data_IF_718402351026
#
_entry.id   IF_718402351026
#
_cell.length_a   1.000
_cell.length_b   1.000
_cell.length_c   1.000
_cell.angle_alpha   90.00
_cell.angle_beta   90.00
_cell.angle_gamma   90.00
#
_symmetry.space_group_name_H-M   'P 1'
#
loop_
_entity.id
_entity.type
_entity.pdbx_description
1 polymer ?
#
# COMPACT_ATOMS: atom_id res chain seq x y z
N UNK A 1 -83.62 29.17 4.59
CA UNK A 1 -82.27 29.43 4.14
C UNK A 1 -82.03 28.45 3.62
N UNK A 2 -81.78 27.98 3.17
CA UNK A 2 -80.43 28.54 1.56
C UNK A 2 -78.97 27.92 1.99
N UNK A 3 -78.80 27.02 1.35
CA UNK A 3 -77.56 26.78 1.07
C UNK A 3 -76.40 26.02 2.34
N UNK A 4 -75.70 25.50 2.11
CA UNK A 4 -75.18 24.82 1.11
C UNK A 4 -74.57 23.37 1.29
N UNK A 5 -74.24 22.02 0.48
CA UNK A 5 -73.23 21.48 0.88
C UNK A 5 -71.98 21.61 0.04
N UNK A 6 -70.54 21.27 0.49
CA UNK A 6 -69.42 21.22 -0.17
C UNK A 6 -69.01 20.00 1.04
N UNK A 7 -68.54 18.80 0.45
CA UNK A 7 -67.59 18.39 -0.63
C UNK A 7 -66.10 18.85 0.70
N UNK A 8 -65.43 18.00 0.84
CA UNK A 8 -63.99 17.50 0.57
C UNK A 8 -63.61 16.09 1.15
N UNK A 9 -63.51 14.96 0.52
CA UNK A 9 -63.00 13.86 0.65
C UNK A 9 -61.49 14.28 0.96
N UNK A 10 -60.69 13.89 2.27
CA UNK A 10 -59.44 14.43 1.87
C UNK A 10 -58.73 12.72 2.23
N UNK A 11 -57.81 12.49 1.11
CA UNK A 11 -57.34 11.28 0.70
C UNK A 11 -56.49 11.02 1.78
N UNK A 12 -56.15 9.83 2.79
CA UNK A 12 -54.71 9.11 2.72
C UNK A 12 -53.33 9.97 2.32
N UNK A 13 -52.06 10.21 2.80
CA UNK A 13 -51.06 9.96 2.77
C UNK A 13 -49.89 10.29 3.47
N UNK A 14 -49.87 9.21 4.39
CA UNK A 14 -48.62 9.10 5.49
C UNK A 14 -47.26 8.87 4.66
N UNK A 15 -46.30 9.89 4.86
CA UNK A 15 -45.17 10.26 4.40
C UNK A 15 -44.13 10.45 5.47
N UNK A 16 -43.73 9.58 6.26
CA UNK A 16 -42.65 9.12 7.11
C UNK A 16 -41.65 9.79 6.57
N UNK A 17 -40.83 11.41 6.32
CA UNK A 17 -39.97 11.72 5.96
C UNK A 17 -38.63 10.88 6.54
N UNK A 18 -37.63 9.93 5.63
CA UNK A 18 -36.68 9.40 6.59
C UNK A 18 -35.63 9.51 5.86
N UNK A 19 -34.32 10.01 6.17
CA UNK A 19 -33.38 9.87 5.88
C UNK A 19 -32.65 10.86 4.21
N UNK A 20 -31.72 11.72 5.13
CA UNK A 20 -30.92 12.23 3.72
C UNK A 20 -29.32 11.15 3.72
N UNK A 21 -29.14 10.68 2.31
CA UNK A 21 -27.94 9.81 2.06
C UNK A 21 -27.57 10.54 0.90
N UNK A 22 -26.34 11.60 1.02
CA UNK A 22 -25.99 12.34 -0.14
C UNK A 22 -24.64 11.71 -0.12
N UNK A 23 -24.47 10.35 -0.70
CA UNK A 23 -22.96 9.91 -0.48
C UNK A 23 -22.79 9.55 -2.21
N UNK A 24 -21.72 10.70 -2.69
CA UNK A 24 -21.44 10.52 -3.94
C UNK A 24 -20.36 9.32 -4.23
N UNK A 25 -21.39 8.76 -5.02
CA UNK A 25 -20.61 7.08 -5.61
C UNK A 25 -19.68 7.71 -6.71
N UNK A 26 -18.42 7.66 -5.96
CA UNK A 26 -16.92 7.75 -6.82
C UNK A 26 -17.17 6.01 -7.26
N UNK A 27 -17.42 5.77 -8.87
CA UNK A 27 -17.18 4.70 -9.28
C UNK A 27 -15.84 4.04 -9.19
N UNK A 28 -15.45 3.26 -8.08
CA UNK A 28 -14.21 2.52 -7.82
C UNK A 28 -14.28 1.37 -9.19
N UNK A 29 -12.95 1.59 -9.44
CA UNK A 29 -13.23 0.08 -10.53
C UNK A 29 -12.44 -0.96 -9.79
N UNK A 30 -12.55 -1.99 -10.33
CA UNK A 30 -12.79 -3.44 -10.08
C UNK A 30 -11.80 -4.20 -9.30
N UNK A 31 -11.08 -3.33 -8.42
CA UNK A 31 -9.64 -4.22 -7.67
C UNK A 31 -10.37 -4.78 -6.38
N UNK A 32 -10.05 -5.93 -5.99
CA UNK A 32 -10.56 -6.59 -4.48
C UNK A 32 -8.95 -6.25 -3.66
N UNK A 33 -9.29 -4.56 -3.31
CA UNK A 33 -8.50 -4.42 -2.23
C UNK A 33 -8.53 -4.43 -0.69
N UNK A 34 -8.15 -5.01 0.12
CA UNK A 34 -7.97 -4.87 1.42
C UNK A 34 -7.27 -3.60 2.20
N UNK A 35 -7.74 -2.82 2.84
CA UNK A 35 -7.21 -1.80 3.61
C UNK A 35 -6.54 -2.12 5.10
N UNK A 36 -5.29 -2.32 5.24
CA UNK A 36 -4.22 -2.65 6.52
C UNK A 36 -3.56 -1.91 7.47
N UNK A 37 -3.79 -1.37 8.10
CA UNK A 37 -3.16 -0.30 9.03
C UNK A 37 -3.20 1.49 8.30
N UNK A 38 -3.93 1.08 7.19
CA UNK A 38 -3.86 2.65 6.26
C UNK A 38 -3.12 1.70 4.75
N UNK A 39 -2.48 0.97 4.91
CA UNK A 39 -2.00 0.39 3.67
C UNK A 39 -3.18 0.43 2.55
N UNK A 40 -3.13 0.01 1.50
CA UNK A 40 -4.06 -0.65 0.53
C UNK A 40 -3.22 -2.22 -0.12
N UNK A 41 -3.97 -3.12 -0.20
CA UNK A 41 -2.98 -4.58 -0.11
C UNK A 41 -4.14 -5.04 -1.50
N UNK A 42 -3.31 -5.61 -2.33
CA UNK A 42 -3.90 -6.08 -3.46
C UNK A 42 -3.26 -7.47 -4.06
N UNK A 43 -3.81 -9.01 -4.22
CA UNK A 43 -3.39 -9.73 -4.83
C UNK A 43 -3.42 -10.08 -6.61
N UNK A 44 -2.31 -10.15 -6.69
CA UNK A 44 -1.64 -10.85 -8.34
C UNK A 44 -1.63 -12.16 -8.30
N UNK A 45 -1.62 -12.46 -9.90
CA UNK A 45 -1.19 -14.17 -10.41
C UNK A 45 0.46 -13.93 -10.13
N UNK A 46 1.07 -13.47 -10.26
CA UNK A 46 2.46 -13.46 -10.23
C UNK A 46 3.06 -11.93 -9.94
N UNK A 47 4.82 -12.28 -9.63
CA UNK A 47 6.02 -11.24 -9.88
C UNK A 47 5.77 -10.07 -10.69
N UNK A 48 5.13 -10.62 -12.16
CA UNK A 48 5.14 -9.72 -13.13
C UNK A 48 3.74 -9.35 -13.47
N UNK A 49 3.01 -9.53 -12.72
CA UNK A 49 1.38 -9.33 -12.87
C UNK A 49 1.58 -7.88 -11.66
N UNK A 50 1.80 -6.74 -11.81
CA UNK A 50 1.64 -5.74 -10.84
C UNK A 50 0.32 -5.37 -10.52
N UNK A 51 0.11 -4.58 -9.33
CA UNK A 51 -1.00 -4.27 -8.81
C UNK A 51 -1.67 -2.82 -9.09
N UNK A 52 -2.72 -2.95 -9.64
CA UNK A 52 -3.50 -1.81 -10.17
C UNK A 52 -3.47 -0.63 -9.04
N UNK A 53 -3.33 -0.71 -7.86
CA UNK A 53 -2.78 0.62 -7.10
C UNK A 53 -1.40 1.45 -7.78
N UNK A 54 -1.05 0.81 -8.71
CA UNK A 54 0.39 1.12 -9.15
C UNK A 54 -0.11 1.52 -10.60
N UNK A 55 -0.76 1.96 -11.08
CA UNK A 55 -1.79 2.21 -13.05
C UNK A 55 -1.22 3.68 -13.00
N UNK A 56 -1.41 4.52 -11.72
CA UNK A 56 -1.20 6.14 -12.19
C UNK A 56 0.01 6.60 -11.37
N UNK A 57 0.81 5.37 -10.99
CA UNK A 57 2.26 6.34 -10.37
C UNK A 57 3.03 6.40 -11.03
N UNK A 58 4.37 6.76 -11.05
CA UNK A 58 5.48 7.12 -11.91
C UNK A 58 6.08 5.89 -12.11
N UNK A 59 6.88 5.77 -13.49
CA UNK A 59 7.62 4.42 -14.08
C UNK A 59 8.37 3.93 -13.22
N UNK A 60 9.59 4.84 -12.45
CA UNK A 60 10.34 4.55 -11.37
C UNK A 60 9.65 3.83 -10.22
N UNK A 61 8.08 4.18 -9.83
CA UNK A 61 8.13 3.31 -8.47
C UNK A 61 7.45 1.90 -9.31
N UNK A 62 6.78 2.01 -10.13
CA UNK A 62 6.62 0.93 -10.85
C UNK A 62 7.89 -0.41 -10.88
N UNK A 63 8.65 0.13 -11.32
CA UNK A 63 10.30 -0.61 -11.81
C UNK A 63 10.59 -0.40 -10.54
N UNK A 64 10.55 0.06 -9.18
CA UNK A 64 11.06 -0.33 -8.15
C UNK A 64 9.87 -1.45 -7.30
N UNK A 65 8.78 -1.55 -7.82
CA UNK A 65 8.00 -2.49 -7.02
C UNK A 65 8.60 -4.03 -7.95
N UNK A 66 8.33 -3.67 -8.72
CA UNK A 66 8.50 -5.28 -9.89
C UNK A 66 10.32 -5.59 -9.23
N UNK A 67 10.87 -4.75 -9.45
CA UNK A 67 12.55 -5.13 -8.79
C UNK A 67 12.25 -5.74 -7.72
N UNK A 68 11.63 -5.17 -6.56
CA UNK A 68 11.07 -5.86 -5.02
C UNK A 68 10.75 -6.93 -5.20
N UNK A 69 10.03 -7.43 -5.77
CA UNK A 69 9.30 -8.40 -5.67
C UNK A 69 10.46 -9.46 -6.75
N UNK A 70 10.91 -9.11 -7.16
CA UNK A 70 12.38 -10.09 -7.93
C UNK A 70 13.86 -10.10 -6.97
N UNK A 71 13.55 -9.25 -6.02
CA UNK A 71 14.84 -9.41 -5.29
C UNK A 71 14.60 -9.24 -3.56
N UNK A 72 14.04 -10.79 -3.05
CA UNK A 72 13.37 -11.02 -1.55
C UNK A 72 14.52 -11.16 -1.14
N UNK A 73 15.44 -12.28 -1.16
CA UNK A 73 16.60 -12.42 -0.87
C UNK A 73 17.49 -11.48 -0.54
N UNK A 74 17.67 -10.38 -1.24
CA UNK A 74 18.89 -9.02 -0.42
C UNK A 74 17.56 -8.21 0.35
N UNK A 75 16.26 -7.84 -0.39
CA UNK A 75 15.79 -6.36 0.27
C UNK A 75 15.23 -7.15 1.62
N UNK A 76 15.07 -8.39 1.99
CA UNK A 76 14.74 -8.96 2.87
C UNK A 76 16.12 -9.17 3.90
N UNK A 77 17.47 -8.29 3.91
CA UNK A 77 18.37 -7.83 4.46
C UNK A 77 18.72 -7.15 4.86
N UNK A 78 18.19 -5.93 3.90
CA UNK A 78 17.94 -4.27 4.21
C UNK A 78 16.58 -3.87 5.18
N UNK A 79 17.17 -3.23 6.00
CA UNK A 79 16.70 -2.55 7.18
C UNK A 79 15.69 -1.38 6.73
N UNK A 80 14.36 -0.98 7.14
CA UNK A 80 13.91 0.26 6.70
C UNK A 80 14.15 1.59 7.95
N UNK A 81 14.26 2.85 7.57
CA UNK A 81 14.83 3.76 8.61
C UNK A 81 13.17 4.96 8.81
N UNK A 82 12.72 4.76 8.18
CA UNK A 82 11.05 5.47 7.90
C UNK A 82 10.35 5.31 9.06
N UNK A 83 10.51 4.34 10.47
CA UNK A 83 9.56 4.34 11.45
C UNK A 83 8.63 2.74 11.00
N UNK A 84 8.24 2.41 10.12
CA UNK A 84 7.20 1.40 9.68
C UNK A 84 7.45 0.07 10.62
N UNK A 85 8.66 -0.29 11.24
CA UNK A 85 9.18 -1.76 12.12
C UNK A 85 7.93 -0.80 13.17
N UNK A 86 7.96 -0.12 14.08
CA UNK A 86 7.32 0.20 15.02
C UNK A 86 5.55 0.48 14.68
N UNK A 87 5.55 1.50 13.83
CA UNK A 87 4.01 1.81 13.12
C UNK A 87 3.25 0.93 12.92
N UNK A 88 4.03 -0.25 11.75
CA UNK A 88 3.16 -1.11 10.82
C UNK A 88 3.26 -2.59 11.09
N UNK A 89 4.97 -2.81 11.45
CA UNK A 89 5.55 -3.90 12.27
C UNK A 89 6.09 -4.36 10.93
N UNK A 90 6.99 -3.76 9.88
CA UNK A 90 7.57 -4.43 9.15
C UNK A 90 8.78 -4.52 9.63
N UNK A 91 9.42 -5.94 9.35
CA UNK A 91 10.40 -6.51 9.50
C UNK A 91 11.93 -5.96 8.93
N UNK A 92 11.65 -5.64 7.41
CA UNK A 92 12.55 -5.15 6.61
C UNK A 92 12.09 -4.30 5.31
N UNK A 93 12.65 -3.33 4.24
CA UNK A 93 12.73 -3.46 3.44
C UNK A 93 11.56 -4.03 2.15
N UNK A 94 11.33 -5.16 1.98
CA UNK A 94 11.00 -6.52 1.30
C UNK A 94 9.36 -5.94 1.64
N UNK A 95 9.05 -6.26 3.04
CA UNK A 95 7.56 -5.68 3.62
C UNK A 95 7.32 -4.70 3.16
N UNK A 96 8.26 -3.20 2.74
CA UNK A 96 7.56 -2.54 2.51
C UNK A 96 6.31 -2.32 1.28
N UNK A 97 6.81 -3.61 0.35
CA UNK A 97 6.02 -3.84 -1.06
C UNK A 97 5.25 -4.89 -1.00
N UNK A 98 5.35 -5.75 -0.45
CA UNK A 98 5.45 -7.22 -0.37
C UNK A 98 4.83 -7.66 0.91
N UNK A 99 3.23 -7.63 1.28
CA UNK A 99 2.69 -8.46 2.37
C UNK A 99 3.20 -9.63 2.44
N UNK A 100 2.84 -10.55 1.38
CA UNK A 100 2.92 -11.49 1.12
C UNK A 100 3.10 -12.68 0.13
N UNK A 101 3.81 -13.55 0.02
CA UNK A 101 3.54 -14.56 -0.97
C UNK A 101 3.46 -16.10 -1.42
N UNK A 102 3.11 -16.73 -2.27
CA UNK A 102 3.42 -18.27 -2.28
C UNK A 102 3.40 -18.33 -3.96
N UNK A 103 3.61 -19.48 -3.88
CA UNK A 103 3.58 -20.31 -5.07
C UNK A 103 2.61 -19.68 -6.54
N UNK A 104 1.88 -19.28 -6.14
CA UNK A 104 0.44 -18.96 -7.59
C UNK A 104 -0.08 -17.54 -7.11
N UNK A 105 0.60 -16.71 -6.09
CA UNK A 105 0.40 -15.73 -5.60
C UNK A 105 1.16 -14.69 -4.98
N UNK A 106 0.87 -13.34 -5.31
CA UNK A 106 1.53 -12.21 -4.49
C UNK A 106 0.61 -11.20 -3.79
N UNK A 107 0.70 -11.17 -2.40
CA UNK A 107 -0.26 -10.03 -1.93
C UNK A 107 1.23 -8.60 -2.00
N UNK A 108 0.52 -7.69 -2.71
CA UNK A 108 1.52 -6.74 -2.92
C UNK A 108 0.99 -5.25 -1.77
N UNK A 109 1.88 -3.94 -0.95
CA UNK A 109 1.13 -3.49 -0.39
C UNK A 109 1.86 -2.07 -0.95
N UNK A 110 0.63 -1.02 -0.51
CA UNK A 110 0.88 0.43 -1.28
C UNK A 110 2.21 1.06 -0.62
N UNK A 111 2.58 0.38 0.64
CA UNK A 111 3.24 1.26 1.64
C UNK A 111 4.41 2.11 0.94
N UNK A 112 5.29 1.32 0.41
CA UNK A 112 6.18 1.86 -0.67
C UNK A 112 5.74 3.10 -1.65
N UNK A 113 4.69 3.08 -1.91
CA UNK A 113 4.34 4.14 -2.99
C UNK A 113 3.96 5.55 -2.21
N UNK A 114 4.46 5.26 -0.60
CA UNK A 114 3.95 6.77 -0.21
C UNK A 114 4.98 7.24 0.77
N UNK A 115 5.76 6.13 0.93
CA UNK A 115 7.37 6.61 1.33
C UNK A 115 9.00 6.50 0.43
N UNK A 116 9.52 7.58 0.50
CA UNK A 116 10.20 7.82 -0.17
C UNK A 116 11.74 6.84 0.54
N UNK A 117 12.19 6.82 1.98
CA UNK A 117 13.14 6.14 2.08
C UNK A 117 12.79 4.87 1.81
N UNK A 118 11.47 4.32 1.60
CA UNK A 118 11.33 2.85 1.20
C UNK A 118 11.94 2.32 -0.28
N UNK A 119 11.44 3.33 -1.07
CA UNK A 119 11.99 3.65 -2.76
C UNK A 119 13.65 3.93 -2.50
N UNK A 120 14.19 4.59 -1.95
CA UNK A 120 15.13 4.73 -2.32
C UNK A 120 16.24 3.78 -1.51
N UNK A 121 16.12 2.97 -0.84
CA UNK A 121 16.74 1.82 -0.09
C UNK A 121 16.58 0.49 -0.98
N UNK A 122 15.23 0.89 -1.67
CA UNK A 122 15.22 -0.35 -2.13
C UNK A 122 16.12 0.07 -3.84
N UNK A 123 16.04 0.69 -3.90
CA UNK A 123 16.53 1.22 -5.41
C UNK A 123 18.04 1.17 -5.33
N UNK A 124 18.54 1.89 -4.42
CA UNK A 124 19.97 1.82 -4.13
C UNK A 124 20.54 0.22 -3.47
N UNK A 125 20.10 -0.40 -3.30
CA UNK A 125 20.11 -1.67 -2.67
C UNK A 125 20.39 -2.40 -4.19
N UNK A 126 19.29 -2.07 -4.59
CA UNK A 126 18.95 -2.99 -6.23
C UNK A 126 20.38 -2.74 -7.40
N UNK A 127 20.23 -1.62 -6.92
CA UNK A 127 21.47 -0.99 -8.34
C UNK A 127 22.55 -1.21 -7.57
N UNK A 128 23.33 -1.38 -6.36
CA UNK A 128 24.75 -1.64 -5.90
C UNK A 128 24.73 -3.10 -6.24
N UNK A 129 23.87 -3.90 -6.10
CA UNK A 129 23.41 -5.58 -5.82
C UNK A 129 24.08 -5.58 -7.80
N UNK A 130 23.36 -4.89 -8.70
CA UNK A 130 23.55 -5.21 -10.17
C UNK A 130 24.87 -5.24 -10.27
N UNK A 131 25.48 -4.08 -9.66
CA UNK A 131 27.13 -3.85 -9.72
C UNK A 131 27.85 -5.16 -9.09
N UNK A 132 27.32 -6.00 -8.74
CA UNK A 132 28.12 -7.15 -8.15
C UNK A 132 29.09 -6.46 -6.41
N UNK A 133 28.46 -5.45 -6.16
CA UNK A 133 28.63 -5.04 -4.20
C UNK A 133 28.15 -6.55 -3.59
N UNK A 134 29.10 -6.91 -2.47
CA UNK A 134 28.08 -7.61 -1.48
C UNK A 134 26.90 -7.56 -1.04
N UNK A 135 26.04 -8.38 -0.55
CA UNK A 135 25.09 -8.11 0.43
C UNK A 135 25.28 -7.22 1.89
N UNK A 136 26.46 -7.84 2.42
CA UNK A 136 27.05 -7.36 3.31
C UNK A 136 27.65 -5.68 3.52
N UNK A 137 27.67 -5.47 1.69
CA UNK A 137 28.76 -4.25 2.21
C UNK A 137 27.56 -3.50 1.82
N UNK A 138 26.39 -4.12 0.61
CA UNK A 138 25.52 -2.77 0.35
C UNK A 138 24.30 -2.78 1.86
N UNK A 139 24.27 -3.59 2.59
CA UNK A 139 23.57 -3.44 4.11
C UNK A 139 24.58 -2.50 4.95
N UNK A 140 25.70 -2.90 4.57
CA UNK A 140 26.67 -1.35 5.62
C UNK A 140 26.92 0.01 5.27
N UNK A 141 26.48 -0.02 3.73
CA UNK A 141 26.43 0.76 2.96
C UNK A 141 24.97 2.04 3.25
N UNK A 142 23.96 0.71 3.39
CA UNK A 142 22.48 0.99 3.72
C UNK A 142 22.18 1.60 5.37
N UNK A 143 23.21 0.87 5.84
CA UNK A 143 23.09 1.31 7.75
C UNK A 143 23.72 2.73 8.05
N UNK A 144 24.88 3.14 7.31
CA UNK A 144 26.09 4.22 7.67
C UNK A 144 25.09 5.33 6.98
N UNK A 145 23.97 5.01 5.54
CA UNK A 145 23.50 6.20 4.62
C UNK A 145 22.09 6.58 6.24
N UNK A 146 21.85 5.81 6.41
CA UNK A 146 20.72 6.27 6.84
C UNK A 146 20.78 6.03 8.84
N UNK A 147 22.06 6.12 9.12
CA UNK A 147 21.77 6.14 11.04
C UNK A 147 21.39 7.32 11.58
N UNK A 148 21.75 8.09 10.67
CA UNK A 148 21.31 10.07 11.53
C UNK A 148 20.25 10.55 10.99
N UNK A 149 19.85 10.62 11.84
CA UNK A 149 18.24 11.93 11.16
C UNK A 149 17.25 11.01 10.93
N UNK A 150 17.11 9.60 11.19
CA UNK A 150 16.06 8.63 10.62
C UNK A 150 15.49 8.17 11.57
N UNK A 151 13.88 7.27 11.27
CA UNK A 151 13.99 6.84 12.45
C UNK A 151 14.60 4.98 12.99
N UNK A 152 14.46 4.48 13.95
CA UNK A 152 15.04 3.43 14.35
C UNK A 152 14.84 2.14 13.40
N UNK A 153 16.10 1.48 12.91
CA UNK A 153 15.77 0.40 11.45
C UNK A 153 14.65 -0.21 11.78
N UNK A 154 13.86 -0.94 10.98
CA UNK A 154 12.76 -2.46 11.15
C UNK A 154 13.76 -3.34 11.57
N UNK A 155 13.44 -4.48 12.79
CA UNK A 155 14.10 -5.61 13.51
C UNK A 155 14.94 -6.29 12.12
N UNK A 156 15.55 -5.76 11.25
CA UNK A 156 15.95 -6.36 9.98
C UNK A 156 17.24 -7.55 10.70
N UNK A 157 17.39 -8.80 10.66
CA UNK A 157 18.62 -9.56 11.26
C UNK A 157 19.93 -9.00 10.21
N UNK A 158 20.88 -9.03 11.26
CA UNK A 158 22.55 -9.01 10.39
C UNK A 158 23.05 -9.77 9.72
N UNK A 159 23.65 -9.34 8.51
CA UNK A 159 24.11 -10.50 7.70
C UNK A 159 25.01 -10.38 7.90
N UNK A 160 25.47 -12.39 8.29
CA UNK A 160 26.51 -12.90 8.39
C UNK A 160 27.56 -12.84 7.42
#
# INVERSE_FOLDING_TARGET
MRKMAMVLIGLLLLSIGLTGCGNEESKHDGGNHDVVMGDIQETTASKEALPSFLDEKHEDIKTIYQGAAQHQDLLEQMPCYCGCGDSVGHMNNYDCFIHDQDDQSIVWDDHGTKCNVCLEIAAKAMIEYSKGESVKDIRTMIDETYKEGYAKPTPTPPVS
#
